data_IF_511069498594
#
_entry.id   IF_511069498594
#
_cell.length_a   1.000
_cell.length_b   1.000
_cell.length_c   1.000
_cell.angle_alpha   90.00
_cell.angle_beta   90.00
_cell.angle_gamma   90.00
#
_symmetry.space_group_name_H-M   'P 1'
#
loop_
_entity.id
_entity.type
_entity.pdbx_description
1 polymer ?
#
# COMPACT_ATOMS: atom_id res chain seq x y z
N UNK A 1 -28.51 -12.95 32.22
CA UNK A 1 -29.43 -11.95 31.16
C UNK A 1 -28.79 -10.59 31.52
N UNK A 2 -27.83 -10.19 30.43
CA UNK A 2 -26.60 -8.46 30.34
C UNK A 2 -27.03 -8.85 28.42
N UNK A 3 -27.93 -7.80 28.48
CA UNK A 3 -28.03 -7.25 27.09
C UNK A 3 -26.21 -6.44 26.77
N UNK A 4 -25.56 -7.40 26.19
CA UNK A 4 -24.38 -6.73 25.95
C UNK A 4 -24.43 -5.14 24.65
N UNK A 5 -24.24 -4.23 25.23
CA UNK A 5 -25.02 -2.79 24.28
C UNK A 5 -23.82 -3.04 23.23
N UNK A 6 -24.45 -2.89 21.98
CA UNK A 6 -23.92 -1.58 20.74
C UNK A 6 -22.57 -1.27 21.24
N UNK A 7 -21.51 -1.32 20.97
CA UNK A 7 -20.70 -0.12 21.44
C UNK A 7 -21.50 0.82 19.86
N UNK A 8 -21.22 2.31 20.31
CA UNK A 8 -21.36 3.30 19.82
C UNK A 8 -20.55 3.07 18.43
N UNK A 9 -21.73 3.45 17.25
CA UNK A 9 -20.74 3.54 16.15
C UNK A 9 -20.19 5.11 15.93
N UNK A 10 -19.35 5.45 15.59
CA UNK A 10 -18.31 6.16 15.37
C UNK A 10 -18.52 6.18 14.00
N UNK A 11 -18.79 7.61 13.25
CA UNK A 11 -19.07 7.76 11.62
C UNK A 11 -17.85 7.74 10.78
N UNK A 12 -16.83 6.98 11.24
CA UNK A 12 -15.48 6.51 10.77
C UNK A 12 -15.27 5.05 10.48
N UNK A 13 -17.06 4.27 10.79
CA UNK A 13 -16.81 2.76 10.59
C UNK A 13 -17.75 2.56 9.48
N UNK A 14 -17.41 1.49 8.79
CA UNK A 14 -18.26 1.14 7.50
C UNK A 14 -19.12 -0.18 7.81
N UNK A 15 -19.86 -0.47 7.76
CA UNK A 15 -21.20 -1.50 8.04
C UNK A 15 -21.29 -2.53 6.91
N UNK A 16 -21.33 -3.69 7.11
CA UNK A 16 -21.49 -4.89 6.88
C UNK A 16 -23.01 -4.38 4.98
N UNK A 17 -23.77 -3.67 5.75
CA UNK A 17 -25.12 -3.56 5.09
C UNK A 17 -24.57 -2.74 4.09
N UNK A 18 -24.07 -1.27 4.52
CA UNK A 18 -23.65 -0.39 3.46
C UNK A 18 -22.50 -0.65 2.63
N UNK A 19 -21.82 -1.58 3.09
CA UNK A 19 -21.12 -2.33 1.90
C UNK A 19 -21.70 -3.38 0.80
N UNK A 20 -22.56 -4.04 1.08
CA UNK A 20 -23.33 -4.41 0.15
C UNK A 20 -24.34 -3.46 -0.82
N UNK A 21 -24.78 -2.34 0.03
CA UNK A 21 -25.67 -1.19 -0.95
C UNK A 21 -24.46 -1.11 -2.17
N UNK A 22 -23.18 -0.41 -1.48
CA UNK A 22 -21.83 -0.34 -2.49
C UNK A 22 -21.83 -1.10 -3.72
N UNK A 23 -21.60 -2.49 -3.19
CA UNK A 23 -21.09 -3.34 -4.25
C UNK A 23 -21.69 -3.64 -4.91
N UNK A 24 -23.43 -3.47 -4.67
CA UNK A 24 -24.39 -3.70 -6.07
C UNK A 24 -24.69 -2.07 -6.53
N UNK A 25 -23.89 -1.17 -6.35
CA UNK A 25 -24.14 0.41 -7.02
C UNK A 25 -23.70 -0.04 -8.18
N UNK A 26 -23.39 -1.17 -8.70
CA UNK A 26 -21.89 -0.75 -10.23
C UNK A 26 -21.10 0.17 -10.51
N UNK A 27 -20.77 0.97 -9.49
CA UNK A 27 -19.26 1.62 -9.63
C UNK A 27 -18.29 0.66 -9.46
N UNK A 28 -17.59 1.80 -11.01
CA UNK A 28 -16.04 1.41 -11.59
C UNK A 28 -15.24 1.70 -9.86
N UNK A 29 -15.63 2.61 -9.30
CA UNK A 29 -14.43 3.63 -8.33
C UNK A 29 -15.05 3.70 -7.30
N UNK A 30 -14.50 3.07 -6.25
CA UNK A 30 -14.61 3.71 -4.74
C UNK A 30 -13.52 4.48 -3.78
N UNK A 31 -14.45 5.38 -3.28
CA UNK A 31 -13.40 5.76 -2.37
C UNK A 31 -13.82 5.98 -1.26
N UNK A 32 -12.66 5.43 -0.34
CA UNK A 32 -13.24 5.07 1.41
C UNK A 32 -12.38 5.52 2.43
N UNK A 33 -11.94 7.00 1.54
CA UNK A 33 -10.45 7.15 2.41
C UNK A 33 -11.17 8.20 4.00
N UNK A 34 -12.09 8.26 4.34
CA UNK A 34 -13.02 8.48 5.66
C UNK A 34 -13.17 7.62 6.18
N UNK A 35 -13.10 6.42 6.09
CA UNK A 35 -13.41 5.21 6.88
C UNK A 35 -11.68 4.58 7.67
N UNK A 36 -11.70 4.71 9.00
CA UNK A 36 -10.29 4.37 9.89
C UNK A 36 -10.84 3.30 10.30
N UNK A 37 -11.89 2.49 10.30
CA UNK A 37 -11.82 0.75 10.94
C UNK A 37 -12.52 0.27 9.96
N UNK A 38 -12.18 -1.04 9.52
CA UNK A 38 -13.05 -1.70 8.89
C UNK A 38 -12.79 -3.43 9.29
N UNK A 39 -13.83 -4.21 9.01
CA UNK A 39 -14.12 -5.44 9.82
C UNK A 39 -13.62 -6.09 8.58
N UNK A 40 -12.86 -7.54 8.43
CA UNK A 40 -12.78 -8.50 7.51
C UNK A 40 -14.10 -8.88 6.95
N UNK A 41 -15.23 -9.02 7.12
CA UNK A 41 -16.56 -8.69 6.34
C UNK A 41 -16.85 -7.98 5.27
N UNK A 42 -16.92 -6.75 6.04
CA UNK A 42 -16.96 -5.50 4.76
C UNK A 42 -15.57 -5.33 4.09
N UNK A 43 -14.75 -5.88 3.93
CA UNK A 43 -13.60 -5.95 2.78
C UNK A 43 -14.10 -7.42 2.19
N UNK A 44 -14.30 -8.46 2.87
CA UNK A 44 -14.97 -9.70 1.93
C UNK A 44 -16.59 -8.88 0.76
N UNK A 45 -16.85 -8.28 1.23
CA UNK A 45 -18.03 -7.80 0.19
C UNK A 45 -17.26 -7.00 -0.65
N UNK A 46 -16.79 -5.84 -0.07
CA UNK A 46 -15.95 -5.00 -1.44
C UNK A 46 -15.26 -6.13 -2.45
N UNK A 47 -14.04 -6.74 -2.04
CA UNK A 47 -13.43 -7.89 -2.79
C UNK A 47 -14.43 -8.24 -4.01
N UNK A 48 -15.30 -8.48 -3.55
CA UNK A 48 -16.68 -9.34 -4.44
C UNK A 48 -17.46 -8.63 -5.57
N UNK A 49 -17.10 -7.34 -5.34
CA UNK A 49 -17.47 -6.40 -6.07
C UNK A 49 -17.17 -5.67 -7.26
N UNK A 50 -18.21 -5.71 -8.53
CA UNK A 50 -17.67 -5.26 -9.22
C UNK A 50 -16.66 -3.71 -9.57
N UNK A 51 -16.72 -3.31 -8.48
CA UNK A 51 -15.23 -2.15 -8.64
C UNK A 51 -13.85 -2.69 -8.95
N UNK A 52 -13.48 -1.64 -9.97
CA UNK A 52 -12.13 -1.84 -10.45
C UNK A 52 -11.21 -1.16 -9.32
N UNK A 53 -11.72 -0.03 -8.80
CA UNK A 53 -10.54 1.06 -7.89
C UNK A 53 -10.90 0.83 -7.18
N UNK A 54 -10.36 0.27 -5.86
CA UNK A 54 -10.73 0.33 -4.42
C UNK A 54 -9.60 1.52 -3.81
N UNK A 55 -9.77 2.54 -3.14
CA UNK A 55 -9.49 3.74 -1.99
C UNK A 55 -9.71 3.03 -0.70
N UNK A 56 -8.79 2.99 -0.18
CA UNK A 56 -8.99 2.31 1.59
C UNK A 56 -7.79 3.68 2.06
N UNK A 57 -7.71 4.84 2.13
CA UNK A 57 -6.49 5.89 2.11
C UNK A 57 -6.94 6.05 3.92
N UNK A 58 -7.91 5.93 4.48
CA UNK A 58 -8.20 6.41 5.42
C UNK A 58 -7.72 4.71 6.64
N UNK A 59 -7.40 3.79 6.12
CA UNK A 59 -6.95 2.93 7.35
C UNK A 59 -5.68 3.05 7.44
N UNK A 60 -5.23 2.96 8.11
CA UNK A 60 -3.45 3.65 8.79
C UNK A 60 -3.42 2.58 9.72
N UNK A 61 -3.43 1.32 9.89
CA UNK A 61 -3.11 0.03 10.13
C UNK A 61 -4.23 -1.24 9.61
N UNK A 62 -3.58 -2.46 8.97
CA UNK A 62 -4.58 -3.59 8.84
C UNK A 62 -4.01 -4.59 9.38
N UNK A 63 -4.63 -5.84 9.56
CA UNK A 63 -4.17 -6.79 10.04
C UNK A 63 -3.90 -8.11 9.25
N UNK A 64 -3.35 -8.66 9.03
CA UNK A 64 -2.86 -9.83 8.13
C UNK A 64 -4.15 -10.70 7.83
N UNK A 65 -5.27 -10.74 8.17
CA UNK A 65 -6.46 -11.12 7.51
C UNK A 65 -7.42 -10.23 7.22
N UNK A 66 -6.81 -9.11 7.00
CA UNK A 66 -7.79 -8.35 5.87
C UNK A 66 -6.63 -7.96 4.96
N UNK A 67 -5.46 -7.83 5.15
CA UNK A 67 -4.22 -7.86 3.94
C UNK A 67 -4.32 -9.23 2.87
N UNK A 68 -5.20 -10.33 4.07
CA UNK A 68 -5.60 -11.02 2.81
C UNK A 68 -6.59 -11.65 1.91
N UNK A 69 -7.68 -10.81 2.89
CA UNK A 69 -8.53 -10.97 2.04
C UNK A 69 -8.83 -9.56 0.53
N UNK A 70 -7.67 -8.43 0.88
CA UNK A 70 -7.57 -7.58 0.41
C UNK A 70 -6.52 -8.20 -1.33
N UNK A 71 -5.88 -8.98 -0.76
CA UNK A 71 -4.71 -9.37 -2.05
C UNK A 71 -5.95 -10.51 -2.84
N UNK A 72 -7.14 -10.98 -2.23
CA UNK A 72 -8.19 -11.45 -3.41
C UNK A 72 -8.96 -10.74 -4.08
N UNK A 73 -8.88 -9.55 -3.63
CA UNK A 73 -9.46 -8.23 -4.91
C UNK A 73 -9.22 -8.34 -6.26
N UNK A 74 -10.23 -8.28 -7.26
CA UNK A 74 -9.72 -8.59 -8.63
C UNK A 74 -9.68 -7.10 -9.01
N UNK A 75 -9.75 -6.16 -8.76
CA UNK A 75 -10.15 -4.71 -9.09
C UNK A 75 -8.32 -4.29 -9.92
N UNK A 76 -8.39 -3.91 -10.61
CA UNK A 76 -7.18 -3.06 -11.29
C UNK A 76 -5.90 -2.47 -10.65
N UNK A 77 -7.10 -1.66 -9.67
CA UNK A 77 -6.16 -0.76 -8.53
C UNK A 77 -6.46 -1.15 -7.08
N UNK A 78 -5.47 -1.03 -6.04
CA UNK A 78 -5.70 -0.99 -4.80
C UNK A 78 -4.84 0.04 -4.09
N UNK A 79 -5.11 1.22 -3.59
CA UNK A 79 -4.76 1.95 -2.72
C UNK A 79 -5.40 1.86 -1.33
N UNK A 80 -3.83 2.10 -0.72
CA UNK A 80 -3.62 1.92 0.93
C UNK A 80 -2.93 3.04 1.21
N UNK A 81 -2.89 4.16 0.72
CA UNK A 81 -2.09 5.48 1.57
C UNK A 81 -2.31 5.84 2.66
N UNK A 82 -3.08 5.92 3.44
CA UNK A 82 -3.32 5.59 4.63
C UNK A 82 -2.38 5.22 6.06
N UNK A 83 -1.73 3.93 5.10
CA UNK A 83 -1.10 3.28 6.22
C UNK A 83 0.64 3.98 6.07
N UNK A 84 0.55 3.75 7.50
CA UNK A 84 2.04 4.33 7.83
C UNK A 84 2.67 3.89 7.99
N UNK A 85 2.68 2.21 8.63
CA UNK A 85 3.42 1.13 9.00
C UNK A 85 3.48 -0.06 7.94
N UNK A 86 3.97 -1.02 7.83
CA UNK A 86 3.86 -2.28 6.78
C UNK A 86 4.69 -3.05 7.41
N UNK A 87 4.33 -3.88 8.53
CA UNK A 87 4.58 -5.51 9.02
C UNK A 87 5.27 -6.47 7.88
N UNK A 88 6.02 -7.25 8.28
CA UNK A 88 6.83 -8.19 6.86
C UNK A 88 5.91 -8.81 6.60
N UNK A 89 5.42 -9.29 7.48
CA UNK A 89 3.82 -10.59 7.03
C UNK A 89 2.92 -9.93 6.03
N UNK A 90 2.25 -8.68 6.53
CA UNK A 90 1.51 -8.12 6.07
C UNK A 90 2.05 -7.47 4.49
N UNK A 91 3.28 -7.13 4.59
CA UNK A 91 3.73 -6.75 3.09
C UNK A 91 3.97 -8.08 1.90
N UNK A 92 4.32 -9.18 2.42
CA UNK A 92 3.93 -9.79 1.97
C UNK A 92 2.63 -10.83 1.46
N UNK A 93 1.55 -10.37 2.25
CA UNK A 93 0.58 -10.61 1.75
C UNK A 93 0.28 -9.70 1.09
N UNK A 94 0.28 -8.20 1.01
CA UNK A 94 -0.50 -7.33 -0.26
C UNK A 94 0.45 -7.43 -1.31
N UNK A 95 1.74 -7.89 -1.51
CA UNK A 95 2.45 -8.38 -2.44
C UNK A 95 1.56 -9.36 -3.63
N UNK A 96 1.46 -9.79 -2.99
CA UNK A 96 0.15 -11.18 -3.67
C UNK A 96 -0.82 -10.23 -4.33
N UNK A 97 -0.97 -9.45 -4.30
CA UNK A 97 -2.07 -8.70 -4.77
C UNK A 97 -2.14 -8.60 -6.55
N UNK A 98 -2.73 -8.39 -7.53
CA UNK A 98 -2.33 -9.05 -9.01
C UNK A 98 -1.89 -7.41 -9.71
N UNK A 99 -2.65 -6.44 -9.24
CA UNK A 99 -2.45 -5.26 -9.60
C UNK A 99 -1.53 -4.45 -9.50
N UNK A 100 -1.34 -2.80 -9.64
CA UNK A 100 -1.26 -1.74 -9.12
C UNK A 100 -1.32 -1.51 -8.00
N UNK A 101 -0.24 -1.51 -7.07
CA UNK A 101 -0.72 -1.36 -5.12
C UNK A 101 0.04 -0.14 -5.08
N UNK A 102 -0.92 0.55 -4.44
CA UNK A 102 -0.49 2.46 -4.10
C UNK A 102 -0.23 1.87 -2.36
N UNK A 103 0.94 2.34 -1.81
CA UNK A 103 1.35 2.54 -0.63
C UNK A 103 2.06 3.93 0.09
N UNK A 104 1.49 4.90 -0.48
CA UNK A 104 2.18 6.46 -0.50
C UNK A 104 1.76 6.88 0.61
N UNK A 105 1.14 6.45 1.93
CA UNK A 105 1.52 6.66 3.55
C UNK A 105 2.71 6.10 4.02
N UNK A 106 3.46 5.09 3.44
CA UNK A 106 4.44 4.41 4.33
C UNK A 106 5.90 5.82 4.06
N UNK A 107 6.46 5.91 4.96
CA UNK A 107 7.67 7.15 5.01
C UNK A 107 9.04 6.68 5.16
N UNK A 108 8.79 5.34 5.71
CA UNK A 108 9.82 4.24 6.05
C UNK A 108 9.56 3.24 5.69
N UNK A 109 10.40 2.48 5.34
CA UNK A 109 10.52 0.52 5.10
C UNK A 109 12.48 -0.06 6.01
N UNK A 110 11.77 -1.11 6.29
CA UNK A 110 12.83 -2.24 6.91
C UNK A 110 13.36 -2.87 5.92
N UNK A 111 13.81 -3.34 5.72
CA UNK A 111 14.62 -4.19 4.44
C UNK A 111 13.72 -5.72 4.38
N UNK A 112 13.44 -6.00 5.43
CA UNK A 112 12.64 -7.17 5.42
C UNK A 112 11.13 -6.82 4.86
N UNK A 113 10.63 -5.85 5.17
CA UNK A 113 9.52 -5.39 3.93
C UNK A 113 10.03 -4.80 2.71
N UNK A 114 10.55 -4.18 2.80
CA UNK A 114 10.90 -4.26 0.91
C UNK A 114 11.24 -5.50 0.53
N UNK A 115 11.87 -6.40 0.96
CA UNK A 115 12.40 -7.93 0.15
C UNK A 115 10.91 -8.73 0.41
N UNK A 116 10.00 -7.86 1.14
CA UNK A 116 8.51 -8.47 1.01
C UNK A 116 7.86 -7.59 -0.59
N UNK A 117 7.58 -6.93 -0.34
CA UNK A 117 7.34 -6.02 -1.40
C UNK A 117 7.83 -6.30 -2.64
N UNK A 118 9.13 -6.11 -2.74
CA UNK A 118 9.86 -6.63 -4.06
C UNK A 118 9.09 -7.99 -4.91
N UNK A 119 8.60 -8.68 -4.30
CA UNK A 119 7.88 -9.83 -4.91
C UNK A 119 6.39 -9.49 -5.22
N UNK A 120 5.90 -8.49 -5.46
CA UNK A 120 4.80 -7.68 -6.25
C UNK A 120 5.09 -7.78 -7.47
N UNK A 121 4.52 -7.90 -8.61
CA UNK A 121 4.92 -8.63 -9.89
C UNK A 121 3.64 -7.54 -10.92
N UNK A 122 3.13 -6.30 -10.32
CA UNK A 122 2.46 -5.44 -11.25
C UNK A 122 3.21 -4.12 -10.40
N UNK A 123 2.50 -3.21 -10.62
CA UNK A 123 3.02 -1.59 -10.67
C UNK A 123 2.97 -1.38 -8.92
N UNK A 124 4.10 -0.85 -8.41
CA UNK A 124 3.96 -0.32 -7.14
C UNK A 124 4.69 1.40 -6.79
N UNK A 125 3.74 1.61 -6.09
CA UNK A 125 3.40 3.35 -5.91
C UNK A 125 4.09 3.19 -4.06
N UNK A 126 5.28 3.81 -4.11
CA UNK A 126 5.95 3.55 -2.72
C UNK A 126 6.59 5.57 -2.60
N UNK A 127 5.29 6.35 -3.21
CA UNK A 127 5.34 8.02 -3.25
C UNK A 127 5.52 8.63 -1.62
N UNK A 128 5.02 7.92 -0.61
CA UNK A 128 5.62 8.10 0.60
C UNK A 128 7.52 8.31 1.34
N UNK A 129 8.32 7.53 0.25
CA UNK A 129 9.29 7.69 0.53
C UNK A 129 9.76 8.52 0.51
N UNK A 130 10.70 9.46 0.94
CA UNK A 130 11.43 10.95 1.18
C UNK A 130 13.01 10.35 0.85
N UNK A 131 13.24 9.20 1.42
CA UNK A 131 14.50 8.58 1.01
C UNK A 131 14.36 7.02 1.11
N UNK A 132 15.88 6.72 0.53
CA UNK A 132 16.19 5.08 0.43
C UNK A 132 17.59 4.65 0.85
N UNK A 133 17.42 4.29 1.53
CA UNK A 133 18.63 3.69 2.69
C UNK A 133 19.08 2.53 1.54
N UNK A 134 20.52 2.00 1.65
CA UNK A 134 20.83 1.86 0.41
C UNK A 134 20.58 0.32 0.49
N UNK A 135 20.33 -0.77 1.63
CA UNK A 135 19.68 -2.39 1.55
C UNK A 135 18.28 -1.67 1.62
N UNK A 136 17.50 -1.29 1.40
CA UNK A 136 16.00 -0.97 1.28
C UNK A 136 16.02 -0.59 -0.11
N UNK A 137 17.20 0.53 -0.97
CA UNK A 137 16.81 0.13 -2.16
C UNK A 137 17.54 -0.62 -3.35
N UNK A 138 18.40 -1.84 -2.21
CA UNK A 138 19.00 -3.02 -3.00
C UNK A 138 17.80 -4.24 -3.18
N UNK A 139 17.07 -3.94 -2.09
CA UNK A 139 15.95 -4.85 -1.71
C UNK A 139 14.73 -4.51 -2.65
N UNK A 140 14.59 -3.27 -3.06
CA UNK A 140 13.21 -2.84 -3.76
C UNK A 140 13.70 -3.01 -5.40
N UNK A 141 15.24 -2.86 -5.94
CA UNK A 141 15.72 -2.82 -7.50
C UNK A 141 15.73 -4.55 -7.68
N UNK A 142 15.26 -5.54 -7.18
CA UNK A 142 15.07 -6.85 -7.02
C UNK A 142 13.63 -7.10 -7.27
N UNK A 143 12.52 -5.72 -6.93
CA UNK A 143 11.01 -6.04 -7.67
C UNK A 143 11.14 -6.55 -8.83
N UNK A 144 9.97 -7.62 -9.01
CA UNK A 144 9.17 -8.26 -10.05
C UNK A 144 8.64 -7.75 -10.91
N UNK A 145 8.00 -6.57 -10.66
CA UNK A 145 6.75 -5.71 -11.16
C UNK A 145 7.41 -5.13 -12.24
N UNK A 146 6.67 -4.26 -12.87
CA UNK A 146 6.59 -3.29 -14.50
C UNK A 146 7.15 -1.98 -13.88
N UNK A 147 6.94 -1.65 -12.45
CA UNK A 147 7.45 -0.54 -12.02
C UNK A 147 7.12 -0.10 -10.96
N UNK A 148 8.12 0.95 -10.19
CA UNK A 148 8.43 1.41 -8.81
C UNK A 148 8.77 3.07 -9.31
N UNK A 149 7.62 3.61 -8.48
CA UNK A 149 6.95 4.63 -7.83
C UNK A 149 7.46 5.54 -6.73
N UNK A 150 8.28 6.10 -6.83
CA UNK A 150 8.64 7.42 -5.59
C UNK A 150 8.68 8.62 -5.86
N UNK A 151 7.07 9.00 -5.84
CA UNK A 151 6.88 10.53 -5.85
C UNK A 151 7.80 11.65 -4.86
N UNK A 152 7.92 11.33 -3.63
CA UNK A 152 8.06 12.31 -2.98
C UNK A 152 9.64 11.65 -2.23
N UNK A 153 10.61 11.17 -3.41
CA UNK A 153 11.68 10.82 -2.69
C UNK A 153 12.98 12.05 -3.19
N UNK A 154 13.68 12.64 -2.41
CA UNK A 154 14.21 13.86 -2.49
C UNK A 154 16.01 13.19 -2.50
N UNK A 155 15.79 12.55 -1.55
CA UNK A 155 17.21 11.82 -0.89
C UNK A 155 17.72 10.46 -1.57
N UNK A 156 18.63 10.16 -2.33
CA UNK A 156 19.39 9.05 -2.52
C UNK A 156 20.85 9.05 -2.46
N UNK A 157 21.27 8.09 -1.83
CA UNK A 157 23.29 8.18 -1.66
C UNK A 157 23.51 7.36 -3.20
N UNK A 158 24.45 7.52 -3.45
CA UNK A 158 25.26 7.03 -4.49
C UNK A 158 25.01 5.37 -4.44
N UNK A 159 24.99 4.93 -3.38
CA UNK A 159 24.64 3.14 -3.31
C UNK A 159 23.40 2.72 -3.70
N UNK A 160 22.15 3.64 -3.29
CA UNK A 160 20.87 3.58 -3.22
C UNK A 160 20.46 4.09 -4.81
N UNK A 161 21.20 4.96 -5.41
CA UNK A 161 21.04 5.55 -7.19
C UNK A 161 21.60 4.26 -7.39
N UNK A 162 23.15 3.71 -7.36
CA UNK A 162 23.16 2.35 -8.00
C UNK A 162 23.15 1.13 -8.15
N UNK A 163 21.94 0.81 -7.10
CA UNK A 163 21.32 -0.35 -7.02
C UNK A 163 19.82 0.10 -7.64
N UNK A 164 19.33 1.23 -7.65
CA UNK A 164 18.06 1.20 -8.09
C UNK A 164 17.80 1.43 -9.77
N UNK A 165 19.41 2.13 -10.24
CA UNK A 165 19.69 1.82 -11.80
C UNK A 165 20.02 0.17 -12.25
N UNK A 166 20.10 -0.81 -11.08
CA UNK A 166 20.09 -2.01 -11.49
C UNK A 166 18.64 -2.49 -11.96
N UNK A 167 17.65 -1.95 -11.67
CA UNK A 167 16.15 -2.64 -11.85
C UNK A 167 15.68 -2.54 -12.56
N UNK A 168 15.19 -3.65 -13.34
CA UNK A 168 14.82 -3.98 -14.97
C UNK A 168 13.77 -3.07 -15.42
N UNK A 169 12.42 -3.12 -14.62
CA UNK A 169 11.49 -2.21 -14.97
C UNK A 169 11.65 -0.96 -14.49
N UNK A 170 10.66 -0.32 -14.80
CA UNK A 170 10.64 1.27 -15.27
C UNK A 170 10.45 1.79 -14.00
N UNK A 171 11.54 3.10 -13.54
CA UNK A 171 11.98 3.92 -12.67
C UNK A 171 11.34 5.16 -12.64
N UNK A 172 10.00 5.27 -12.14
CA UNK A 172 9.71 6.99 -11.66
C UNK A 172 9.88 7.46 -10.76
N UNK A 173 11.24 8.43 -10.76
CA UNK A 173 11.40 8.83 -9.65
C UNK A 173 11.61 10.67 -9.90
N UNK A 174 11.53 11.72 -8.79
CA UNK A 174 11.36 12.69 -9.37
C UNK A 174 12.58 13.12 -9.82
N UNK A 175 12.76 14.72 -10.54
CA UNK A 175 14.11 15.06 -10.75
C UNK A 175 14.50 15.14 -9.05
N UNK A 176 16.11 14.55 -9.03
CA UNK A 176 16.21 14.59 -7.75
C UNK A 176 17.47 15.61 -7.94
N UNK A 177 17.60 16.81 -7.08
CA UNK A 177 19.03 17.35 -6.92
C UNK A 177 20.14 16.76 -6.43
N UNK A 178 20.87 15.82 -6.94
CA UNK A 178 22.14 15.35 -6.26
C UNK A 178 22.79 16.03 -5.18
N UNK A 179 22.49 15.20 -3.68
CA UNK A 179 23.48 16.20 -2.96
C UNK A 179 23.97 14.66 -2.11
N UNK A 180 25.33 14.66 -2.72
CA UNK A 180 26.37 13.68 -2.47
C UNK A 180 26.34 14.22 -0.28
N UNK A 181 26.06 12.86 0.29
CA UNK A 181 25.88 13.29 1.52
C UNK A 181 27.67 13.23 1.83
N UNK A 182 28.62 13.45 1.62
CA UNK A 182 29.71 14.28 2.26
C UNK A 182 29.79 15.26 3.12
N UNK A 183 29.25 15.32 4.04
CA UNK A 183 29.12 16.22 5.41
C UNK A 183 29.05 15.54 6.36
N UNK A 184 29.02 14.51 7.34
CA UNK A 184 28.35 14.39 8.54
C UNK A 184 28.44 15.59 9.19
N UNK A 185 28.52 15.89 10.72
CA UNK A 185 28.24 16.92 11.81
C UNK A 185 30.03 16.25 12.11
#
# INVERSE_FOLDING_TARGET
MKVAGFSLWTFDEMTPEAAKVIADSGMDILFLDSVRVVCPEVIQILVKSPVRFLSLGGLVEISPEVATILSGFRGAFLKLDGLTDLPPEVAAILACFPKLLSLGGIKSLGTTTAKALSQHRDELMLDGLSHLPDDVAEALAQHHGTLLAFESLRFLSDGAAKALAGYGGKLEIPLIESMCPNSSP
#
